data_IF_170354243719
#
_entry.id   IF_170354243719
#
_cell.length_a   1.000
_cell.length_b   1.000
_cell.length_c   1.000
_cell.angle_alpha   90.00
_cell.angle_beta   90.00
_cell.angle_gamma   90.00
#
_symmetry.space_group_name_H-M   'P 1'
#
loop_
_entity.id
_entity.type
_entity.pdbx_description
1 polymer ?
#
# COMPACT_ATOMS: atom_id res chain seq x y z
N UNK A 1 -1.88 6.94 26.43
CA UNK A 1 -1.84 6.81 25.31
C UNK A 1 -2.58 5.34 25.64
N UNK A 2 -3.46 5.37 25.06
CA UNK A 2 -4.27 4.12 24.97
C UNK A 2 -3.88 3.04 23.26
N UNK A 3 -3.19 2.08 23.93
CA UNK A 3 -3.04 1.01 22.56
C UNK A 3 -4.39 0.78 22.31
N UNK A 4 -4.81 0.97 20.80
CA UNK A 4 -6.19 0.43 20.10
C UNK A 4 -5.76 -1.20 19.71
N UNK A 5 -6.36 -2.11 20.33
CA UNK A 5 -6.13 -3.33 20.18
C UNK A 5 -6.47 -3.63 18.52
N UNK A 6 -5.68 -3.96 17.43
CA UNK A 6 -5.45 -4.60 16.82
C UNK A 6 -6.19 -5.70 16.16
N UNK A 7 -7.96 -5.34 15.51
CA UNK A 7 -8.08 -7.02 16.13
C UNK A 7 -7.67 -7.62 14.46
N UNK A 8 -7.10 -8.37 14.65
CA UNK A 8 -6.69 -9.91 13.69
C UNK A 8 -7.57 -10.22 13.29
N UNK A 9 -7.85 -10.18 11.63
CA UNK A 9 -8.98 -11.43 11.07
C UNK A 9 -7.84 -12.67 10.91
N UNK A 10 -7.68 -13.76 11.50
CA UNK A 10 -7.86 -15.09 10.85
C UNK A 10 -9.31 -15.24 9.99
N UNK A 11 -8.37 -15.69 8.79
CA UNK A 11 -9.19 -16.16 7.27
C UNK A 11 -8.31 -17.69 6.87
N UNK A 12 -9.25 -18.68 7.53
CA UNK A 12 -9.19 -20.11 7.04
C UNK A 12 -9.65 -20.39 5.37
N UNK A 13 -8.60 -20.36 4.07
CA UNK A 13 -8.47 -20.59 3.45
C UNK A 13 -8.24 -22.67 2.99
N UNK A 14 -9.13 -23.36 2.64
CA UNK A 14 -8.72 -24.71 2.74
C UNK A 14 -8.46 -24.80 1.53
N UNK A 15 -7.16 -24.99 0.67
CA UNK A 15 -6.75 -25.81 -0.47
C UNK A 15 -6.74 -26.93 -0.60
N UNK A 16 -7.32 -28.02 -1.45
CA UNK A 16 -7.86 -29.19 -1.83
C UNK A 16 -7.02 -29.53 -2.86
N UNK A 17 -5.25 -30.06 -2.88
CA UNK A 17 -4.86 -30.83 -3.88
C UNK A 17 -4.82 -31.58 -4.38
N UNK A 18 -5.49 -32.23 -5.21
CA UNK A 18 -5.99 -33.86 -5.51
C UNK A 18 -4.27 -33.74 -7.20
N UNK A 19 -3.87 -34.48 -6.05
CA UNK A 19 -2.88 -35.46 -6.99
C UNK A 19 -3.34 -36.61 -7.47
N UNK A 20 -4.28 -36.52 -8.32
CA UNK A 20 -4.65 -38.05 -8.98
C UNK A 20 -3.41 -39.10 -9.87
N UNK A 21 -3.10 -39.91 -9.22
CA UNK A 21 -1.99 -40.98 -9.92
C UNK A 21 -2.50 -42.16 -10.58
N UNK A 22 -2.68 -42.18 -11.41
CA UNK A 22 -2.78 -43.56 -11.82
C UNK A 22 -2.37 -44.78 -12.00
N UNK A 23 -2.63 -45.25 -10.86
CA UNK A 23 -2.84 -47.06 -11.58
C UNK A 23 -2.92 -47.67 -10.40
N UNK A 24 -3.73 -49.04 -10.22
CA UNK A 24 -3.99 -50.11 -9.33
C UNK A 24 -3.90 -50.30 -8.30
N UNK A 25 -4.41 -49.95 -7.39
CA UNK A 25 -5.16 -50.84 -5.81
C UNK A 25 -4.49 -50.25 -4.35
N UNK A 26 -4.44 -49.23 -4.24
CA UNK A 26 -3.45 -48.13 -3.37
C UNK A 26 -4.90 -46.79 -2.75
N UNK A 27 -4.33 -47.02 -1.85
CA UNK A 27 -5.73 -46.22 -1.22
C UNK A 27 -4.71 -44.78 -1.31
N UNK A 28 -6.03 -43.95 -1.94
CA UNK A 28 -4.78 -42.64 -2.02
C UNK A 28 -5.04 -41.62 -0.94
N UNK A 29 -3.82 -42.08 0.00
CA UNK A 29 -4.26 -40.54 1.52
C UNK A 29 -3.68 -38.87 0.63
N UNK A 30 -5.45 -38.54 0.88
CA UNK A 30 -4.89 -36.67 0.21
C UNK A 30 -4.48 -36.52 1.70
N UNK A 31 -3.01 -35.86 1.38
CA UNK A 31 -2.51 -35.05 3.05
C UNK A 31 -2.93 -33.93 2.30
N UNK A 32 -4.23 -33.37 3.13
CA UNK A 32 -4.83 -32.40 3.35
C UNK A 32 -3.74 -31.04 4.42
N UNK A 33 -3.09 -30.52 3.55
CA UNK A 33 -2.20 -29.57 4.60
C UNK A 33 -3.03 -28.28 4.51
N UNK A 34 -3.18 -27.87 5.75
CA UNK A 34 -3.99 -26.65 5.94
C UNK A 34 -3.31 -25.63 6.12
N UNK A 35 -2.97 -24.77 5.04
CA UNK A 35 -1.82 -23.52 5.93
C UNK A 35 -2.89 -22.49 6.44
N UNK A 36 -1.88 -22.21 7.48
CA UNK A 36 -2.73 -21.27 8.48
C UNK A 36 -2.44 -19.67 7.42
N UNK A 37 -3.02 -19.15 6.84
CA UNK A 37 -3.03 -17.81 6.28
C UNK A 37 -3.37 -16.76 7.32
N UNK A 38 -2.42 -16.07 7.95
CA UNK A 38 -3.08 -14.50 8.74
C UNK A 38 -2.90 -13.06 7.98
N UNK A 39 -4.14 -12.37 7.93
CA UNK A 39 -4.12 -10.95 7.10
C UNK A 39 -3.95 -10.11 8.04
N UNK A 40 -2.79 -8.95 8.25
CA UNK A 40 -2.81 -8.12 8.90
C UNK A 40 -3.42 -6.72 8.37
N UNK A 41 -4.38 -6.53 9.32
CA UNK A 41 -5.00 -5.51 8.42
C UNK A 41 -4.41 -3.95 8.26
N UNK A 42 -5.01 -2.54 7.45
CA UNK A 42 -4.09 -1.76 7.06
C UNK A 42 -5.00 -1.02 8.33
N UNK A 43 -4.89 -0.08 8.98
CA UNK A 43 -5.24 0.77 9.87
C UNK A 43 -5.61 2.04 8.78
N UNK A 44 -7.15 2.44 8.59
CA UNK A 44 -7.73 3.16 7.86
C UNK A 44 -6.99 4.91 8.71
N UNK A 45 -6.94 5.43 7.42
CA UNK A 45 -6.15 7.00 7.88
C UNK A 45 -7.01 8.01 7.20
N UNK A 46 -7.67 9.59 7.26
CA UNK A 46 -8.55 10.53 6.72
C UNK A 46 -8.30 11.83 7.76
N UNK A 47 -8.10 12.86 6.52
CA UNK A 47 -7.38 13.84 6.59
C UNK A 47 -8.57 15.11 6.36
N UNK A 48 -8.82 15.78 6.53
CA UNK A 48 -9.24 17.02 5.82
C UNK A 48 -8.94 18.33 6.49
N UNK A 49 -7.86 19.15 5.81
CA UNK A 49 -6.61 20.19 6.01
C UNK A 49 -7.47 21.27 5.40
N UNK A 50 -6.35 22.33 5.99
CA UNK A 50 -6.66 23.76 4.93
C UNK A 50 -5.81 23.96 5.09
N UNK A 51 -4.72 24.34 4.14
CA UNK A 51 -2.98 25.33 4.25
C UNK A 51 -3.20 26.11 2.35
N UNK A 52 -3.43 27.35 3.49
CA UNK A 52 -3.31 28.11 1.88
C UNK A 52 -4.44 28.19 1.60
N UNK A 53 -4.70 28.42 0.36
CA UNK A 53 -5.77 28.48 -0.40
C UNK A 53 -6.40 27.00 -1.05
N UNK A 54 -6.12 25.97 -0.20
CA UNK A 54 -5.97 24.40 -0.79
C UNK A 54 -7.25 24.07 0.27
N UNK A 55 -8.20 23.05 0.13
CA UNK A 55 -8.21 22.35 1.24
C UNK A 55 -8.47 21.11 1.20
N UNK A 56 -7.17 20.41 1.71
CA UNK A 56 -7.64 18.86 1.46
C UNK A 56 -7.83 17.16 1.86
N UNK A 57 -8.69 17.07 0.91
CA UNK A 57 -9.50 15.66 2.02
C UNK A 57 -8.85 14.48 1.37
N UNK A 58 -8.25 13.44 2.09
CA UNK A 58 -7.93 12.17 1.59
C UNK A 58 -8.60 11.28 2.54
N UNK A 59 -8.25 10.16 2.35
CA UNK A 59 -8.36 8.55 2.66
C UNK A 59 -7.44 7.56 2.35
N UNK A 60 -6.99 6.69 3.35
CA UNK A 60 -6.26 5.39 2.95
C UNK A 60 -6.57 4.47 3.76
N UNK A 61 -6.96 3.79 2.90
CA UNK A 61 -7.91 2.55 3.00
C UNK A 61 -7.49 0.90 2.36
N UNK A 62 -7.75 -0.04 3.25
CA UNK A 62 -7.58 -1.47 3.08
C UNK A 62 -7.99 -1.44 1.24
N UNK A 63 -7.31 -2.00 0.40
CA UNK A 63 -7.41 -2.86 -0.46
C UNK A 63 -7.55 -4.59 -1.01
N UNK A 64 -7.48 -5.18 -2.07
CA UNK A 64 -7.32 -6.49 -1.92
C UNK A 64 -6.02 -6.99 -2.16
N UNK A 65 -5.05 -5.95 -1.98
CA UNK A 65 -3.55 -6.58 -1.89
C UNK A 65 -3.34 -7.25 -1.06
N UNK A 66 -2.22 -8.30 -1.53
CA UNK A 66 -1.69 -9.08 0.15
C UNK A 66 -0.02 -8.92 -0.09
N UNK A 67 0.29 -8.14 0.85
CA UNK A 67 2.24 -8.00 0.79
C UNK A 67 2.05 -8.97 1.39
N UNK A 68 3.45 -9.53 1.16
CA UNK A 68 3.92 -10.87 1.62
C UNK A 68 4.42 -10.24 3.33
N UNK A 69 4.76 -10.69 4.36
CA UNK A 69 5.60 -10.66 5.45
C UNK A 69 7.20 -11.18 5.04
N UNK A 70 8.09 -10.09 5.32
CA UNK A 70 9.34 -10.14 4.50
C UNK A 70 10.29 -11.86 5.57
N UNK A 71 9.62 -11.55 6.73
CA UNK A 71 10.20 -12.67 8.11
C UNK A 71 9.03 -13.69 8.86
N UNK A 72 8.03 -14.28 7.98
CA UNK A 72 6.80 -15.21 8.90
C UNK A 72 7.64 -15.77 10.19
N UNK A 73 6.25 -16.03 11.06
CA UNK A 73 6.63 -17.00 12.12
C UNK A 73 6.73 -18.56 11.27
N UNK A 74 7.84 -19.01 12.17
CA UNK A 74 7.78 -20.64 11.18
C UNK A 74 6.96 -21.24 10.89
N UNK A 75 6.42 -21.60 9.41
CA UNK A 75 5.53 -22.26 9.16
C UNK A 75 3.74 -21.60 8.77
N UNK A 76 4.05 -20.49 8.95
CA UNK A 76 2.92 -19.78 8.86
C UNK A 76 3.19 -18.98 7.84
N UNK A 77 2.09 -18.69 6.75
CA UNK A 77 1.94 -17.33 6.01
C UNK A 77 1.39 -16.05 6.43
N UNK A 78 1.88 -14.86 6.24
CA UNK A 78 1.31 -13.96 6.71
C UNK A 78 1.83 -12.78 5.94
N UNK A 79 0.47 -12.19 5.76
CA UNK A 79 0.46 -11.31 4.70
C UNK A 79 -0.16 -9.65 4.94
N UNK A 80 0.36 -8.61 4.70
CA UNK A 80 -0.54 -7.48 5.30
C UNK A 80 -1.33 -7.23 4.16
N UNK A 81 -2.05 -6.43 4.48
CA UNK A 81 -3.59 -5.24 3.46
C UNK A 81 -2.90 -4.41 2.70
N UNK A 82 -2.55 -4.28 1.27
CA UNK A 82 -2.59 -3.27 1.03
C UNK A 82 -3.36 -2.38 0.52
N UNK A 83 -3.29 -0.93 0.13
CA UNK A 83 -3.80 -0.08 0.62
C UNK A 83 -3.91 0.91 -0.69
N UNK A 84 -4.62 1.70 -0.76
CA UNK A 84 -5.57 2.44 -1.67
C UNK A 84 -5.52 4.24 -1.22
N UNK A 85 -5.11 5.39 -1.63
CA UNK A 85 -5.77 6.72 -1.72
C UNK A 85 -6.77 7.17 -2.12
N UNK A 86 -8.03 7.51 -1.39
CA UNK A 86 -9.22 8.91 -2.14
C UNK A 86 -8.61 9.91 -1.69
N UNK A 87 -8.50 10.76 -2.81
CA UNK A 87 -7.65 12.03 -2.73
C UNK A 87 -8.63 13.59 -3.48
N UNK A 88 -9.29 14.40 -2.38
CA UNK A 88 -9.97 15.20 -2.82
C UNK A 88 -9.04 16.71 -2.62
N UNK A 89 -8.74 17.98 -3.60
CA UNK A 89 -8.56 18.85 -3.35
C UNK A 89 -9.41 19.91 -4.32
N UNK A 90 -9.67 20.92 -3.08
CA UNK A 90 -10.26 22.28 -3.73
C UNK A 90 -9.25 23.67 -3.19
N UNK A 91 -9.71 24.40 -4.57
CA UNK A 91 -8.69 25.41 -4.34
C UNK A 91 -9.55 26.61 -4.58
N UNK A 92 -9.49 27.36 -3.59
CA UNK A 92 -10.54 28.68 -3.57
C UNK A 92 -11.86 28.36 -3.36
N UNK A 93 -12.50 27.26 -2.79
CA UNK A 93 -14.08 26.60 -2.30
C UNK A 93 -14.03 26.00 -3.53
N UNK A 94 -13.50 25.70 -4.55
CA UNK A 94 -13.77 24.80 -5.95
C UNK A 94 -13.15 23.16 -6.13
N UNK A 95 -13.59 22.53 -6.13
CA UNK A 95 -13.08 20.96 -6.32
C UNK A 95 -12.20 21.44 -7.90
N UNK A 96 -11.14 21.11 -7.29
CA UNK A 96 -10.10 20.91 -9.02
C UNK A 96 -9.08 19.66 -9.07
N UNK A 97 -9.24 18.59 -8.03
CA UNK A 97 -8.91 17.30 -8.16
C UNK A 97 -9.83 16.26 -7.09
N UNK A 98 -10.29 15.25 -8.27
CA UNK A 98 -10.68 14.09 -6.89
C UNK A 98 -10.48 12.99 -7.63
N UNK A 99 -9.76 11.88 -7.04
CA UNK A 99 -8.95 10.99 -7.61
C UNK A 99 -8.51 9.57 -7.05
N UNK A 100 -8.20 8.88 -7.18
CA UNK A 100 -7.74 7.61 -6.67
C UNK A 100 -6.44 7.54 -7.09
N UNK A 101 -5.18 6.94 -5.74
CA UNK A 101 -4.34 6.90 -6.12
C UNK A 101 -3.64 5.41 -5.79
N UNK A 102 -3.31 4.72 -6.56
CA UNK A 102 -2.57 3.26 -6.82
C UNK A 102 -1.34 3.17 -7.03
N UNK A 103 -0.90 2.32 -6.02
CA UNK A 103 0.95 1.93 -6.47
C UNK A 103 1.11 1.59 -7.88
N UNK A 104 -0.04 1.19 -8.72
CA UNK A 104 0.36 0.74 -9.39
C UNK A 104 0.65 1.81 -10.47
N UNK A 105 0.55 2.86 -10.38
CA UNK A 105 0.72 4.19 -11.00
C UNK A 105 2.18 4.86 -10.80
N UNK A 106 2.65 4.17 -10.08
CA UNK A 106 4.25 4.19 -10.10
C UNK A 106 5.15 3.05 -10.18
N UNK A 107 4.14 2.01 -10.90
CA UNK A 107 5.22 0.95 -11.39
C UNK A 107 6.57 0.97 -12.32
N UNK A 108 6.37 2.30 -13.37
CA UNK A 108 7.55 2.55 -14.22
C UNK A 108 8.96 2.87 -13.64
N UNK A 109 8.46 3.53 -12.38
CA UNK A 109 9.95 4.32 -11.95
C UNK A 109 10.03 3.22 -10.88
N UNK A 110 9.69 2.22 -10.09
CA UNK A 110 10.00 0.84 -9.30
C UNK A 110 10.63 -0.26 -10.32
N UNK A 111 10.13 -0.20 -12.08
CA UNK A 111 10.99 -0.84 -12.84
C UNK A 111 12.12 -0.34 -13.24
N UNK A 112 12.34 1.03 -13.62
CA UNK A 112 13.71 1.32 -13.83
C UNK A 112 15.05 1.22 -13.01
N UNK A 113 15.28 0.55 -11.69
CA UNK A 113 15.45 0.10 -10.50
C UNK A 113 15.61 -1.62 -10.57
N UNK A 114 14.75 -2.18 -11.12
CA UNK A 114 14.75 -3.54 -10.77
C UNK A 114 14.14 -3.78 -9.66
N UNK A 115 13.18 -3.06 -9.05
CA UNK A 115 12.22 -3.00 -7.90
C UNK A 115 10.90 -4.09 -8.08
N UNK A 116 10.72 -5.37 -7.45
CA UNK A 116 9.56 -5.85 -7.72
C UNK A 116 8.62 -4.70 -6.40
N UNK A 117 7.72 -4.21 -6.97
CA UNK A 117 6.38 -3.50 -6.58
C UNK A 117 5.54 -4.33 -6.23
N UNK A 118 5.50 -5.77 -6.07
CA UNK A 118 4.42 -6.29 -5.89
C UNK A 118 4.81 -6.73 -4.50
N UNK A 119 5.83 -6.32 -3.47
CA UNK A 119 6.08 -6.42 -2.22
C UNK A 119 5.87 -5.14 -1.82
N UNK A 120 5.60 -4.05 -2.37
CA UNK A 120 5.20 -2.93 -1.79
C UNK A 120 3.92 -2.15 -1.82
N UNK A 121 3.46 -1.49 -0.81
CA UNK A 121 2.16 -0.63 -0.03
C UNK A 121 2.48 0.35 0.00
N UNK A 122 1.41 1.29 -0.23
CA UNK A 122 1.14 2.53 -0.02
C UNK A 122 1.17 3.06 1.70
N UNK A 123 2.14 3.32 2.42
CA UNK A 123 2.12 3.73 3.63
C UNK A 123 1.63 4.89 4.47
N UNK A 124 1.95 6.07 3.23
CA UNK A 124 1.16 7.61 3.96
C UNK A 124 0.91 8.23 2.96
N UNK A 125 0.32 9.68 3.18
CA UNK A 125 0.79 10.66 2.56
C UNK A 125 0.62 11.80 3.68
N UNK A 126 1.48 12.40 3.00
CA UNK A 126 1.59 13.56 4.43
C UNK A 126 1.43 14.67 3.23
N UNK A 127 0.73 16.16 4.17
CA UNK A 127 1.40 17.56 3.25
C UNK A 127 2.39 18.13 4.29
N UNK A 128 3.21 18.65 2.58
CA UNK A 128 4.16 19.02 3.37
C UNK A 128 4.17 20.26 3.21
N UNK A 129 3.92 20.96 1.92
CA UNK A 129 3.75 22.60 1.82
C UNK A 129 2.47 23.15 0.59
N UNK A 130 2.50 24.66 0.99
CA UNK A 130 1.89 25.41 -0.48
C UNK A 130 3.17 25.82 -1.00
N UNK A 131 3.59 26.38 -2.30
CA UNK A 131 4.60 26.87 -2.53
C UNK A 131 3.80 27.78 -4.03
N UNK A 132 4.07 28.88 -3.86
CA UNK A 132 3.49 29.39 -5.78
C UNK A 132 2.07 28.89 -6.01
N UNK A 133 1.10 28.54 -5.54
CA UNK A 133 -0.49 28.25 -5.59
C UNK A 133 -0.26 26.74 -5.88
N UNK A 134 1.25 25.98 -5.43
CA UNK A 134 1.21 24.64 -5.81
C UNK A 134 1.03 24.02 -4.48
N UNK A 135 0.49 22.97 -4.37
CA UNK A 135 0.04 21.93 -3.18
C UNK A 135 1.59 21.03 -3.42
N UNK A 136 2.23 20.76 -2.16
CA UNK A 136 3.27 19.80 -2.36
C UNK A 136 3.02 18.74 -1.26
N UNK A 137 2.78 17.39 -1.81
CA UNK A 137 2.84 16.02 -1.02
C UNK A 137 3.71 15.19 -0.82
N UNK A 138 3.53 14.41 0.36
CA UNK A 138 5.26 13.22 -0.13
C UNK A 138 4.03 12.04 0.13
N UNK A 139 4.15 11.19 -0.87
CA UNK A 139 3.84 9.80 -0.67
C UNK A 139 4.76 8.61 -0.35
N UNK A 140 4.36 8.00 0.35
CA UNK A 140 5.61 6.84 0.95
C UNK A 140 5.41 5.72 0.63
N UNK A 141 5.58 4.61 0.17
CA UNK A 141 5.17 3.39 -0.27
C UNK A 141 6.55 2.39 -0.07
N UNK A 142 6.52 1.84 1.14
CA UNK A 142 7.24 0.58 1.82
C UNK A 142 6.79 -0.78 1.09
N UNK A 143 7.80 -1.37 2.00
CA UNK A 143 7.64 -2.90 1.87
C UNK A 143 7.27 -2.73 3.64
N UNK A 144 6.10 -3.47 3.88
CA UNK A 144 5.82 -3.68 5.61
C UNK A 144 6.88 -4.22 6.56
N UNK A 145 6.62 -3.61 7.74
CA UNK A 145 7.25 -4.04 8.72
C UNK A 145 8.79 -4.35 7.96
N UNK A 146 9.50 -2.80 7.27
CA UNK A 146 10.73 -2.80 6.99
C UNK A 146 11.08 -1.38 7.08
N UNK A 147 12.01 -1.11 6.63
CA UNK A 147 12.90 0.40 6.33
C UNK A 147 12.99 0.21 4.70
N UNK A 148 12.10 -0.49 3.91
CA UNK A 148 12.68 -0.15 2.43
C UNK A 148 11.18 0.57 2.00
N UNK A 149 11.35 1.66 1.60
CA UNK A 149 10.28 2.84 1.24
C UNK A 149 11.02 3.73 0.09
N UNK A 150 9.65 3.91 -0.63
CA UNK A 150 10.42 5.23 -1.68
C UNK A 150 9.30 6.09 -1.54
N UNK A 151 10.29 7.35 -1.76
CA UNK A 151 9.26 8.57 -1.47
C UNK A 151 9.42 9.45 -3.14
N UNK A 152 7.71 9.58 -2.82
CA UNK A 152 7.36 10.50 -4.17
C UNK A 152 6.65 12.18 -3.38
N UNK A 153 7.12 12.65 -4.21
CA UNK A 153 6.21 14.38 -4.51
C UNK A 153 5.57 14.00 -5.16
N UNK A 154 4.32 14.60 -4.57
CA UNK A 154 2.73 14.85 -5.72
C UNK A 154 2.72 16.50 -5.36
N UNK A 155 2.72 17.34 -6.73
CA UNK A 155 2.74 18.29 -6.63
C UNK A 155 1.59 19.31 -7.47
N UNK A 156 0.39 19.57 -6.68
CA UNK A 156 -1.00 19.94 -7.16
C UNK A 156 -0.67 21.18 -7.63
N UNK A 157 -1.20 21.68 -8.53
CA UNK A 157 -1.26 22.99 -8.94
C UNK A 157 -2.96 23.39 -9.05
N UNK A 158 -3.31 25.11 -9.04
CA UNK A 158 -4.64 25.85 -8.80
C UNK A 158 -5.39 25.19 -9.79
N UNK A 159 -5.09 24.16 -10.47
CA UNK A 159 -6.05 24.04 -11.80
C UNK A 159 -6.05 22.20 -11.78
N UNK A 160 -5.45 21.86 -10.57
CA UNK A 160 -5.81 20.46 -10.43
C UNK A 160 -4.76 19.30 -11.10
N UNK A 161 -4.09 19.99 -12.14
CA UNK A 161 -3.07 19.41 -12.40
C UNK A 161 -1.95 18.26 -11.58
N UNK A 162 -2.31 17.04 -11.53
CA UNK A 162 -0.58 16.86 -10.60
C UNK A 162 0.59 16.05 -11.48
N UNK A 163 1.68 16.38 -10.60
CA UNK A 163 2.82 16.00 -11.56
C UNK A 163 3.85 15.07 -9.71
N UNK A 164 4.10 14.11 -10.72
CA UNK A 164 4.74 13.31 -9.69
C UNK A 164 6.47 13.76 -9.98
N UNK A 165 7.35 13.69 -8.86
CA UNK A 165 8.70 13.71 -8.92
C UNK A 165 8.99 12.71 -7.58
N UNK A 166 9.63 11.73 -8.29
CA UNK A 166 10.56 10.45 -7.17
C UNK A 166 11.82 11.40 -6.47
N UNK A 167 11.71 11.24 -5.26
CA UNK A 167 13.29 11.34 -4.53
C UNK A 167 13.39 10.38 -4.43
N UNK A 168 14.59 10.36 -4.98
CA UNK A 168 15.61 9.82 -4.37
C UNK A 168 16.67 10.16 -3.07
N UNK A 169 16.37 9.50 -1.89
CA UNK A 169 17.25 9.30 -1.37
C UNK A 169 18.71 8.88 -1.94
N UNK A 170 20.01 9.43 -2.08
CA UNK A 170 20.80 9.32 -2.26
C UNK A 170 21.44 7.74 -1.58
N UNK A 171 21.47 6.75 -2.03
CA UNK A 171 21.92 5.61 -1.07
C UNK A 171 23.12 6.09 -1.02
N UNK A 172 23.98 6.82 -0.68
CA UNK A 172 25.24 6.90 -0.47
C UNK A 172 25.93 5.05 -0.29
N UNK A 173 26.23 4.40 -1.28
CA UNK A 173 27.05 2.58 -0.72
C UNK A 173 28.34 3.24 -0.26
N UNK A 174 28.30 3.55 1.01
CA UNK A 174 29.55 2.71 1.47
C UNK A 174 30.21 1.68 1.35
#
# INVERSE_FOLDING_TARGET
>A
FEQKSQTEKEDFLFFVSLAVVSSDTNVVVANIVSEKIKIIPFDEEMVDSVIGNFRIKYRIYENEDRLPMTNPPKGEKVYYAGSDIELAVDYNEKNVLNGLIKKDYFKDYFFGYGIDITQYGISSLRILSVENEVLILELQICVPDTDLCCYFILKIDNEGLMKVEELFDDFESD
#
